data_IF_246407290452
#
_entry.id   IF_246407290452
#
_cell.length_a   1.000
_cell.length_b   1.000
_cell.length_c   1.000
_cell.angle_alpha   90.00
_cell.angle_beta   90.00
_cell.angle_gamma   90.00
#
_symmetry.space_group_name_H-M   'P 1'
#
loop_
_entity.id
_entity.type
_entity.pdbx_description
1 polymer ?
#
# COMPACT_ATOMS: atom_id res chain seq x y z
N UNK A 1 42.00 -50.25 -39.74
CA UNK A 1 41.23 -48.43 -39.30
C UNK A 1 39.88 -48.37 -38.77
N UNK A 2 38.92 -49.47 -39.37
CA UNK A 2 37.74 -49.40 -38.87
C UNK A 2 37.75 -49.71 -37.39
N UNK A 3 38.40 -50.31 -36.83
CA UNK A 3 38.31 -51.47 -35.58
C UNK A 3 38.53 -50.26 -34.54
N UNK A 4 39.49 -49.67 -34.70
CA UNK A 4 39.96 -48.44 -33.59
C UNK A 4 39.50 -47.36 -33.52
N UNK A 5 38.00 -46.91 -34.77
CA UNK A 5 37.19 -46.24 -34.44
C UNK A 5 36.02 -46.70 -34.06
N UNK A 6 35.65 -47.78 -34.39
CA UNK A 6 34.42 -48.38 -33.30
C UNK A 6 35.04 -48.64 -32.15
N UNK A 7 36.44 -48.69 -31.75
CA UNK A 7 36.14 -49.27 -30.09
C UNK A 7 36.40 -47.70 -29.57
N UNK A 8 36.80 -46.51 -29.75
CA UNK A 8 37.09 -45.31 -30.08
C UNK A 8 35.51 -45.24 -29.21
N UNK A 9 34.31 -45.50 -30.53
CA UNK A 9 33.27 -44.64 -29.94
C UNK A 9 32.24 -45.76 -29.06
N UNK A 10 32.39 -47.09 -28.68
CA UNK A 10 32.14 -47.96 -27.29
C UNK A 10 32.54 -47.30 -26.05
N UNK A 11 33.79 -46.87 -25.96
CA UNK A 11 34.47 -46.38 -25.21
C UNK A 11 33.97 -44.63 -24.99
N UNK A 12 33.35 -43.83 -25.99
CA UNK A 12 32.96 -42.43 -25.63
C UNK A 12 31.40 -43.22 -25.40
N UNK A 13 30.74 -44.20 -25.42
CA UNK A 13 29.44 -43.89 -25.41
C UNK A 13 29.28 -44.91 -23.72
N UNK A 14 30.61 -45.70 -23.22
CA UNK A 14 30.24 -45.85 -22.19
C UNK A 14 30.70 -45.09 -20.87
N UNK A 15 31.57 -44.26 -21.22
CA UNK A 15 32.22 -42.95 -20.40
C UNK A 15 30.63 -41.90 -20.50
N UNK A 16 29.96 -41.58 -21.39
CA UNK A 16 28.75 -40.86 -21.23
C UNK A 16 27.64 -41.84 -20.04
N UNK A 17 27.67 -42.99 -20.60
CA UNK A 17 27.03 -43.81 -20.38
C UNK A 17 27.18 -43.78 -18.58
N UNK A 18 28.33 -43.88 -18.24
CA UNK A 18 28.68 -43.55 -16.50
C UNK A 18 28.29 -42.25 -16.17
N UNK A 19 28.55 -41.09 -17.07
CA UNK A 19 28.23 -39.42 -16.40
C UNK A 19 26.72 -39.28 -16.01
N UNK A 20 26.17 -40.16 -16.88
CA UNK A 20 24.54 -39.78 -16.85
C UNK A 20 24.03 -40.59 -15.67
N UNK A 21 24.29 -41.72 -15.69
CA UNK A 21 24.39 -42.41 -13.79
C UNK A 21 24.80 -41.55 -12.84
N UNK A 22 26.27 -41.19 -13.15
CA UNK A 22 26.35 -40.54 -12.01
C UNK A 22 25.71 -38.75 -11.75
N UNK A 23 25.17 -38.54 -12.77
CA UNK A 23 23.74 -37.49 -12.95
C UNK A 23 22.54 -37.54 -12.11
N UNK A 24 22.15 -39.30 -12.26
CA UNK A 24 20.84 -39.25 -12.09
C UNK A 24 21.10 -39.38 -10.64
N UNK A 25 22.30 -39.87 -10.34
CA UNK A 25 22.22 -40.17 -8.62
C UNK A 25 22.24 -38.82 -8.46
N UNK A 26 22.96 -37.94 -8.49
CA UNK A 26 23.21 -36.16 -7.78
C UNK A 26 21.87 -36.04 -7.71
N UNK A 27 21.45 -35.82 -9.31
CA UNK A 27 19.60 -35.45 -9.10
C UNK A 27 18.73 -36.13 -7.47
N UNK A 28 18.71 -37.42 -7.60
CA UNK A 28 18.21 -38.20 -6.94
C UNK A 28 18.32 -38.03 -5.45
N UNK A 29 19.62 -37.69 -5.24
CA UNK A 29 20.15 -36.83 -3.87
C UNK A 29 19.86 -35.37 -3.66
N UNK A 30 19.72 -34.45 -4.32
CA UNK A 30 19.17 -33.03 -4.42
C UNK A 30 17.77 -32.83 -4.16
N UNK A 31 17.08 -34.14 -5.04
CA UNK A 31 15.76 -33.79 -5.03
C UNK A 31 15.06 -34.56 -3.30
N UNK A 32 16.06 -35.33 -2.91
CA UNK A 32 15.50 -35.74 -1.12
C UNK A 32 16.04 -34.46 -0.26
N UNK A 33 16.98 -34.11 -0.45
CA UNK A 33 16.91 -32.70 0.11
C UNK A 33 16.23 -31.91 0.35
N UNK A 34 15.70 -31.29 -1.11
CA UNK A 34 14.38 -30.86 -1.53
C UNK A 34 13.45 -30.73 -0.06
N UNK A 35 13.15 -32.20 -0.70
CA UNK A 35 11.65 -32.71 0.14
C UNK A 35 11.99 -32.84 1.32
N UNK A 36 12.86 -33.14 1.80
CA UNK A 36 13.17 -32.80 3.11
C UNK A 36 13.19 -31.56 4.09
N UNK A 37 13.72 -30.62 3.38
CA UNK A 37 13.90 -29.34 3.82
C UNK A 37 12.62 -28.62 3.66
N UNK A 38 11.37 -28.87 2.48
CA UNK A 38 9.76 -28.39 2.26
C UNK A 38 9.07 -28.85 3.32
N UNK A 39 9.23 -30.50 3.55
CA UNK A 39 8.18 -30.97 4.80
C UNK A 39 8.84 -30.68 6.14
N UNK A 40 10.13 -30.21 6.29
CA UNK A 40 10.30 -29.30 7.85
C UNK A 40 9.83 -28.17 7.70
N UNK A 41 9.78 -27.13 6.83
CA UNK A 41 9.36 -26.09 6.73
C UNK A 41 7.49 -26.17 6.22
N UNK A 42 7.04 -26.88 6.01
CA UNK A 42 5.33 -27.59 6.20
C UNK A 42 5.14 -27.66 7.64
N UNK A 43 6.19 -28.70 8.51
CA UNK A 43 6.08 -29.02 10.15
C UNK A 43 6.38 -27.91 10.78
N UNK A 44 6.75 -26.91 10.15
CA UNK A 44 7.24 -25.61 11.03
C UNK A 44 6.68 -24.78 11.21
N UNK A 45 6.02 -24.30 9.85
CA UNK A 45 4.68 -23.35 9.27
C UNK A 45 3.70 -23.86 10.55
N UNK A 46 3.13 -23.00 11.39
CA UNK A 46 2.37 -22.56 11.92
C UNK A 46 1.12 -22.67 11.33
N UNK A 47 0.67 -23.48 9.98
CA UNK A 47 -0.46 -23.47 9.42
C UNK A 47 -1.11 -24.41 10.75
N UNK A 48 -2.51 -23.51 10.94
CA UNK A 48 -3.49 -24.24 11.70
C UNK A 48 -3.71 -25.47 10.90
N UNK A 49 -3.77 -26.90 12.19
CA UNK A 49 -4.65 -28.01 11.70
C UNK A 49 -5.69 -27.93 10.97
N UNK A 50 -6.23 -28.42 10.34
CA UNK A 50 -7.67 -28.91 9.71
C UNK A 50 -8.52 -29.18 10.81
N UNK A 51 -8.22 -29.36 11.78
CA UNK A 51 -9.18 -29.30 12.93
C UNK A 51 -10.13 -28.38 12.88
N UNK A 52 -11.99 -28.93 13.27
CA UNK A 52 -13.08 -28.30 13.33
C UNK A 52 -12.79 -27.00 12.93
N UNK A 53 -13.92 -26.52 12.04
CA UNK A 53 -13.92 -24.72 11.97
C UNK A 53 -14.26 -24.11 13.54
N UNK A 54 -13.00 -23.33 13.78
CA UNK A 54 -12.99 -23.01 15.29
C UNK A 54 -13.59 -21.62 14.94
N UNK A 55 -14.40 -21.13 15.72
CA UNK A 55 -15.39 -19.93 15.33
C UNK A 55 -14.13 -18.92 16.21
N UNK A 56 -13.36 -18.42 15.14
CA UNK A 56 -12.14 -17.96 15.60
C UNK A 56 -12.80 -16.89 15.21
N UNK A 57 -12.94 -15.73 15.64
CA UNK A 57 -13.46 -14.10 15.67
C UNK A 57 -12.32 -13.23 14.92
N UNK A 58 -11.58 -14.06 14.21
CA UNK A 58 -10.80 -13.47 12.90
C UNK A 58 -11.65 -12.42 12.24
N UNK A 59 -11.51 -10.94 12.88
CA UNK A 59 -12.16 -9.90 11.47
C UNK A 59 -12.79 -9.91 10.79
N UNK A 60 -13.75 -9.72 11.16
CA UNK A 60 -15.46 -10.01 10.34
C UNK A 60 -15.30 -9.01 9.88
N UNK A 61 -15.60 -8.66 8.81
CA UNK A 61 -15.46 -7.48 7.83
C UNK A 61 -16.50 -6.29 8.47
N UNK A 62 -15.94 -4.99 9.12
CA UNK A 62 -17.00 -4.48 9.98
C UNK A 62 -17.01 -3.22 8.53
N UNK A 63 -18.21 -3.08 8.26
CA UNK A 63 -18.66 -1.76 7.59
C UNK A 63 -18.09 -0.92 8.49
N UNK A 64 -17.65 0.34 8.06
CA UNK A 64 -18.19 1.81 8.99
C UNK A 64 -19.45 1.99 8.88
N UNK A 65 -20.03 2.70 9.76
CA UNK A 65 -21.36 3.23 9.60
C UNK A 65 -21.32 4.81 8.53
N UNK A 66 -21.94 5.00 7.92
CA UNK A 66 -22.30 6.30 6.63
C UNK A 66 -21.95 7.12 7.59
N UNK A 67 -21.00 7.95 7.66
CA UNK A 67 -21.38 9.15 8.06
C UNK A 67 -22.48 10.11 8.11
N UNK A 68 -23.06 10.66 9.17
CA UNK A 68 -24.27 11.25 9.38
C UNK A 68 -23.90 12.93 8.51
N UNK A 69 -24.27 13.53 7.77
CA UNK A 69 -24.70 14.87 6.96
C UNK A 69 -25.20 15.91 7.85
N UNK A 70 -24.31 16.45 8.84
CA UNK A 70 -25.19 17.18 9.36
C UNK A 70 -25.24 19.09 8.38
N UNK A 71 -26.80 19.21 8.36
CA UNK A 71 -27.02 20.93 7.59
C UNK A 71 -26.59 21.69 8.47
N UNK A 72 -25.18 21.91 7.93
CA UNK A 72 -24.72 23.35 8.36
C UNK A 72 -25.30 24.43 8.71
N UNK A 73 -25.74 25.46 9.52
CA UNK A 73 -25.95 26.69 9.64
C UNK A 73 -25.57 27.93 8.86
N UNK A 74 -26.25 28.28 8.11
CA UNK A 74 -25.89 29.19 7.65
C UNK A 74 -25.93 30.68 7.43
N UNK A 75 -24.71 31.32 7.84
CA UNK A 75 -24.07 32.87 8.05
C UNK A 75 -23.81 33.94 7.15
N UNK A 76 -23.80 34.89 7.56
CA UNK A 76 -23.87 36.01 6.35
C UNK A 76 -22.34 37.24 6.85
N UNK A 77 -21.51 36.75 6.28
CA UNK A 77 -19.95 37.17 5.76
C UNK A 77 -20.03 38.81 6.70
N UNK A 78 -21.40 39.61 6.05
CA UNK A 78 -21.35 41.15 6.47
C UNK A 78 -21.47 41.16 8.00
N UNK A 79 -22.57 40.55 8.47
CA UNK A 79 -23.47 40.71 9.93
C UNK A 79 -21.70 40.37 10.89
N UNK A 80 -20.91 38.99 10.61
CA UNK A 80 -19.71 38.21 10.61
C UNK A 80 -18.52 39.63 10.94
N UNK A 81 -18.63 40.75 10.09
CA UNK A 81 -17.75 41.61 10.16
C UNK A 81 -18.38 42.85 10.92
N UNK A 82 -19.64 42.87 10.91
CA UNK A 82 -20.23 44.00 11.95
C UNK A 82 -19.88 43.00 13.36
N UNK A 83 -20.20 42.49 13.73
CA UNK A 83 -20.16 41.96 15.06
C UNK A 83 -18.64 41.90 15.31
N UNK A 84 -17.54 41.88 14.59
CA UNK A 84 -16.25 41.51 14.66
C UNK A 84 -15.88 43.09 14.60
N UNK A 85 -15.99 44.25 14.59
CA UNK A 85 -15.79 45.82 14.50
C UNK A 85 -16.16 45.67 16.14
N UNK A 86 -17.84 45.50 15.91
CA UNK A 86 -18.47 46.04 17.24
C UNK A 86 -17.56 45.27 18.93
N UNK A 87 -16.82 44.37 18.67
CA UNK A 87 -16.46 43.43 19.37
C UNK A 87 -14.98 43.57 19.69
N UNK A 88 -14.29 44.42 18.35
CA UNK A 88 -12.92 44.78 18.61
C UNK A 88 -12.74 45.93 18.17
N UNK A 89 -13.51 46.60 18.32
CA UNK A 89 -13.34 48.72 17.85
C UNK A 89 -12.51 48.79 16.41
N UNK A 90 -11.91 47.60 15.77
CA UNK A 90 -11.48 47.87 14.67
C UNK A 90 -11.99 47.13 13.00
N UNK A 91 -11.78 47.12 12.15
CA UNK A 91 -12.14 46.57 10.70
C UNK A 91 -11.16 45.29 10.92
N UNK A 92 -11.95 43.87 10.16
CA UNK A 92 -11.05 42.85 10.03
C UNK A 92 -10.81 43.42 8.76
N UNK A 93 -9.70 43.26 8.39
CA UNK A 93 -8.08 42.97 7.11
C UNK A 93 -8.14 41.61 6.86
N UNK A 94 -8.51 41.60 5.31
CA UNK A 94 -8.29 40.56 4.79
C UNK A 94 -6.70 39.52 5.04
N UNK A 95 -6.67 38.34 4.61
CA UNK A 95 -5.39 37.33 5.05
C UNK A 95 -4.33 37.61 4.31
N UNK A 96 -3.04 38.85 4.50
CA UNK A 96 -2.03 38.43 4.44
C UNK A 96 -1.61 37.42 3.89
N UNK A 97 -1.29 37.70 2.74
CA UNK A 97 -0.62 36.13 2.26
C UNK A 97 1.31 36.31 1.92
N UNK A 98 2.15 35.36 2.29
CA UNK A 98 3.60 35.60 2.50
C UNK A 98 4.01 34.60 1.31
N UNK A 99 3.73 33.91 0.47
CA UNK A 99 4.36 33.10 -0.47
C UNK A 99 3.67 33.36 -1.49
N UNK A 100 2.84 33.93 -2.04
CA UNK A 100 1.90 34.37 -3.55
C UNK A 100 1.00 33.41 -4.14
N UNK A 101 0.53 32.49 -3.12
CA UNK A 101 -0.30 31.27 -3.11
C UNK A 101 -1.42 32.31 -3.15
N UNK A 102 -2.53 32.29 -3.97
CA UNK A 102 -3.94 32.78 -3.83
C UNK A 102 -4.76 32.06 -3.94
N UNK A 103 -5.98 32.36 -2.43
CA UNK A 103 -7.42 31.29 -2.99
C UNK A 103 -7.83 31.86 -4.55
N UNK A 104 -8.49 31.08 -4.98
CA UNK A 104 -9.05 31.46 -7.07
C UNK A 104 -9.99 32.87 -6.62
N UNK A 105 -10.52 33.68 -7.12
CA UNK A 105 -11.33 35.27 -6.63
C UNK A 105 -12.84 34.34 -6.63
N UNK A 106 -13.08 33.60 -7.14
CA UNK A 106 -14.12 32.70 -7.82
C UNK A 106 -14.97 32.12 -6.40
N UNK A 107 -13.67 31.60 -5.70
CA UNK A 107 -13.89 30.83 -4.48
C UNK A 107 -15.05 31.88 -3.00
N UNK A 108 -15.95 31.26 -2.73
CA UNK A 108 -16.48 31.69 -1.52
C UNK A 108 -16.82 30.59 -0.38
N UNK A 109 -16.42 31.45 0.90
CA UNK A 109 -17.13 30.37 2.07
C UNK A 109 -18.15 29.53 2.01
N UNK A 110 -18.21 28.17 2.19
CA UNK A 110 -19.84 27.85 1.75
C UNK A 110 -20.55 27.88 3.05
N UNK A 111 -20.16 28.27 4.42
CA UNK A 111 -21.05 28.48 5.31
C UNK A 111 -21.43 29.76 5.38
N UNK A 112 -20.54 30.65 4.80
CA UNK A 112 -20.96 32.61 5.16
C UNK A 112 -20.99 33.44 3.88
N UNK A 113 -20.49 32.86 3.44
CA UNK A 113 -19.78 33.47 1.99
C UNK A 113 -18.79 34.37 1.79
N UNK A 114 -17.95 34.37 2.61
CA UNK A 114 -17.00 34.98 2.66
C UNK A 114 -16.13 35.02 1.56
N UNK A 115 -15.62 36.28 1.15
CA UNK A 115 -14.91 36.30 -0.47
C UNK A 115 -13.53 36.08 -0.02
N UNK A 116 -12.39 35.45 -1.74
CA UNK A 116 -11.53 34.72 -1.51
C UNK A 116 -10.43 35.64 -0.40
N UNK A 117 -10.74 36.67 -0.76
CA UNK A 117 -9.77 37.69 0.07
C UNK A 117 -9.40 37.26 1.97
N UNK A 118 -10.67 36.75 2.21
CA UNK A 118 -10.39 36.44 3.36
C UNK A 118 -10.69 35.04 3.86
N UNK A 119 -10.28 33.99 2.55
CA UNK A 119 -9.71 32.61 3.32
C UNK A 119 -8.49 32.53 3.00
N UNK A 120 -7.59 31.70 4.15
CA UNK A 120 -6.96 30.76 3.93
C UNK A 120 -6.90 29.42 3.29
N UNK A 121 -5.75 29.31 2.73
CA UNK A 121 -5.62 27.37 1.76
C UNK A 121 -5.02 26.74 3.18
N UNK A 122 -5.41 25.69 3.06
CA UNK A 122 -4.98 24.96 4.44
C UNK A 122 -4.67 23.78 4.13
N UNK A 123 -4.58 23.57 2.67
CA UNK A 123 -4.23 22.13 1.95
C UNK A 123 -2.59 21.49 2.36
N UNK A 124 -2.21 21.25 3.65
CA UNK A 124 -0.85 20.92 4.18
C UNK A 124 0.17 20.88 3.72
N UNK A 125 0.10 21.45 2.07
CA UNK A 125 1.23 21.98 1.47
C UNK A 125 2.15 22.97 1.62
N UNK A 126 3.34 22.82 3.09
CA UNK A 126 4.72 23.77 3.24
C UNK A 126 4.01 24.53 3.48
N UNK A 127 2.97 25.36 4.33
CA UNK A 127 3.54 26.88 5.06
C UNK A 127 2.33 27.12 6.32
N UNK A 128 2.38 26.09 6.95
CA UNK A 128 2.06 25.88 8.26
C UNK A 128 3.26 27.01 9.17
#
# INVERSE_FOLDING_TARGET
MHTSLLHHLVKTINTKMKIIREQVQLIQFLLKIIFRSNLLDQIQSKSPSLKQPTDLNFQKFRVDELPIIEETEKLDFRILLAEYKAKHSKDLKPVQRRNGKQVPSHIRCPKCDAPHAFLYDNNGGKGQ
#
